data_IF_971060445532
#
_entry.id   IF_971060445532
#
_cell.length_a   1.000
_cell.length_b   1.000
_cell.length_c   1.000
_cell.angle_alpha   90.00
_cell.angle_beta   90.00
_cell.angle_gamma   90.00
#
_symmetry.space_group_name_H-M   'P 1'
#
loop_
_entity.id
_entity.type
_entity.pdbx_description
1 polymer ?
#
# COMPACT_ATOMS: atom_id res chain seq x y z
N UNK A 1 24.16 7.15 -16.65
CA UNK A 1 22.86 6.30 -16.09
C UNK A 1 22.04 7.26 -14.91
N UNK A 2 20.89 8.01 -14.77
CA UNK A 2 20.23 8.57 -13.62
C UNK A 2 19.92 7.33 -13.01
N UNK A 3 20.69 6.60 -11.40
CA UNK A 3 20.36 6.22 -10.68
C UNK A 3 18.80 6.87 -10.46
N UNK A 4 18.07 6.12 -10.32
CA UNK A 4 16.24 6.27 -10.20
C UNK A 4 16.76 6.00 -8.19
N UNK A 5 16.99 7.02 -7.28
CA UNK A 5 16.83 6.53 -5.88
C UNK A 5 15.44 5.83 -5.73
N UNK A 6 16.03 4.40 -5.03
CA UNK A 6 14.39 3.65 -4.51
C UNK A 6 13.51 4.23 -3.89
N UNK A 7 12.51 3.99 -3.73
CA UNK A 7 10.79 4.55 -2.95
C UNK A 7 11.56 4.31 -1.62
N UNK A 8 10.84 5.62 -0.85
CA UNK A 8 11.01 5.20 0.55
C UNK A 8 9.83 4.68 1.26
N UNK A 9 9.81 3.77 2.56
CA UNK A 9 8.63 3.46 3.12
C UNK A 9 7.89 4.62 3.00
N UNK A 10 8.28 5.79 3.69
CA UNK A 10 7.08 7.14 3.21
C UNK A 10 6.62 6.90 2.14
N UNK A 11 7.16 7.20 0.92
CA UNK A 11 6.49 7.71 -0.42
C UNK A 11 6.00 6.41 -1.12
N UNK A 12 6.21 5.07 -0.40
CA UNK A 12 5.51 3.91 -0.66
C UNK A 12 4.08 4.21 -0.01
N UNK A 13 4.19 4.47 1.38
CA UNK A 13 2.97 4.68 1.80
C UNK A 13 2.03 5.23 1.05
N UNK A 14 2.61 6.29 0.80
CA UNK A 14 1.74 7.68 -0.14
C UNK A 14 1.13 6.96 -1.59
N UNK A 15 1.63 6.47 -1.85
CA UNK A 15 1.42 5.82 -3.14
C UNK A 15 0.23 4.85 -3.04
N UNK A 16 0.57 4.26 -2.39
CA UNK A 16 -0.46 2.72 -1.80
C UNK A 16 -1.71 3.92 -1.16
N UNK A 17 -1.22 4.68 -0.30
CA UNK A 17 -3.12 5.56 -0.21
C UNK A 17 -3.46 6.14 -1.43
N UNK A 18 -3.04 6.61 -2.33
CA UNK A 18 -3.64 7.34 -3.93
C UNK A 18 -4.36 6.26 -4.26
N UNK A 19 -3.96 4.90 -4.43
CA UNK A 19 -4.14 3.76 -5.51
C UNK A 19 -5.53 2.99 -4.31
N UNK A 20 -5.53 3.04 -2.97
CA UNK A 20 -6.70 2.63 -2.59
C UNK A 20 -7.72 3.64 -2.48
N UNK A 21 -7.40 5.11 -2.78
CA UNK A 21 -8.56 5.67 -2.94
C UNK A 21 -9.25 6.23 -4.63
N UNK A 22 -8.11 5.94 -5.21
CA UNK A 22 -8.53 5.52 -6.90
C UNK A 22 -9.84 4.47 -6.93
N UNK A 23 -9.71 3.18 -5.80
CA UNK A 23 -9.81 2.08 -6.00
C UNK A 23 -11.42 2.44 -5.54
N UNK A 24 -11.94 3.73 -5.26
CA UNK A 24 -13.03 4.03 -4.12
C UNK A 24 -13.04 3.54 -2.95
N UNK A 25 -12.03 3.38 -1.82
CA UNK A 25 -12.20 3.11 -0.60
C UNK A 25 -11.62 4.46 0.26
N UNK A 26 -12.44 4.72 1.30
CA UNK A 26 -11.60 5.54 1.78
C UNK A 26 -10.38 4.79 3.12
N UNK A 27 -9.16 5.28 3.06
CA UNK A 27 -7.60 5.46 3.27
C UNK A 27 -7.76 5.53 5.10
N UNK A 28 -8.86 6.35 5.43
CA UNK A 28 -8.51 6.66 6.60
C UNK A 28 -9.58 5.83 7.92
N UNK A 29 -9.97 4.66 6.78
CA UNK A 29 -10.66 3.79 8.27
C UNK A 29 -9.74 2.43 8.76
N UNK A 30 -8.54 2.59 7.47
CA UNK A 30 -7.53 1.70 7.70
C UNK A 30 -6.45 1.89 9.03
N UNK A 31 -5.98 0.70 9.22
CA UNK A 31 -4.43 1.38 9.82
C UNK A 31 -3.22 0.59 8.85
N UNK A 32 -2.48 1.42 8.58
CA UNK A 32 -1.95 1.55 7.32
C UNK A 32 0.01 1.11 8.25
N UNK A 33 0.32 0.05 7.88
CA UNK A 33 1.36 -0.43 7.92
C UNK A 33 2.16 -1.10 6.43
N UNK A 34 3.80 -0.44 6.68
CA UNK A 34 4.23 -1.09 5.42
C UNK A 34 5.44 -1.53 5.77
N UNK A 35 6.04 -2.87 4.56
CA UNK A 35 6.97 -4.02 5.25
C UNK A 35 8.04 -3.87 4.11
N UNK A 36 9.06 -3.93 4.05
CA UNK A 36 9.92 -4.23 3.22
C UNK A 36 9.84 -5.33 2.51
N UNK A 37 9.51 -5.75 1.23
CA UNK A 37 9.48 -7.03 0.35
C UNK A 37 10.75 -7.25 -0.33
N UNK A 38 11.84 -6.57 -0.29
CA UNK A 38 13.18 -6.59 -0.86
C UNK A 38 12.74 -5.63 -2.39
N UNK A 39 12.51 -5.93 -3.30
CA UNK A 39 12.10 -5.36 -4.56
C UNK A 39 10.97 -4.28 -4.70
N UNK A 40 9.96 -4.80 -3.56
CA UNK A 40 8.33 -4.21 -3.41
C UNK A 40 8.39 -3.62 -2.41
N UNK A 41 7.66 -2.68 -1.41
CA UNK A 41 6.74 -2.31 -0.62
C UNK A 41 5.53 -3.08 -0.32
N UNK A 42 5.27 -4.24 0.80
CA UNK A 42 4.19 -4.60 1.32
C UNK A 42 3.25 -3.34 2.23
N UNK A 43 2.73 -2.93 1.29
CA UNK A 43 1.55 -1.61 2.55
C UNK A 43 0.20 -2.72 2.76
N UNK A 44 0.03 -2.60 4.00
CA UNK A 44 -0.94 -3.31 4.36
C UNK A 44 -2.23 -2.67 4.84
N UNK A 45 -3.21 -2.61 4.78
CA UNK A 45 -4.47 -1.66 5.17
C UNK A 45 -5.38 -2.64 5.43
N UNK A 46 -5.20 -2.51 7.41
CA UNK A 46 -6.10 -3.30 7.80
C UNK A 46 -7.32 -2.66 8.54
N UNK A 47 -8.70 -2.47 8.54
CA UNK A 47 -9.42 -2.02 8.66
C UNK A 47 -9.82 -1.69 10.53
N UNK A 48 -10.23 -0.52 10.67
CA UNK A 48 -10.32 0.05 12.33
C UNK A 48 -11.43 -0.56 12.55
N UNK A 49 -11.18 -1.05 14.49
CA UNK A 49 -12.73 -2.03 14.89
C UNK A 49 -13.66 -0.83 14.89
N UNK A 50 -14.98 -1.72 14.69
CA UNK A 50 -15.03 -3.22 14.92
C UNK A 50 -15.21 -3.02 12.94
N UNK A 51 -14.46 -4.74 12.85
CA UNK A 51 -13.54 -4.95 11.53
C UNK A 51 -14.17 -6.26 11.32
N UNK A 52 -14.96 -5.53 9.92
CA UNK A 52 -15.30 -6.95 9.12
C UNK A 52 -14.56 -7.61 8.75
N UNK A 53 -15.19 -9.21 8.29
CA UNK A 53 -14.41 -10.00 7.69
C UNK A 53 -14.15 -8.92 6.00
N UNK A 54 -13.46 -9.64 5.54
CA UNK A 54 -12.28 -9.08 4.60
C UNK A 54 -12.27 -7.29 4.30
N UNK A 55 -12.21 -6.97 5.36
CA UNK A 55 -12.12 -5.43 5.49
C UNK A 55 -9.83 -5.00 5.45
N UNK A 56 -10.06 -6.65 4.88
CA UNK A 56 -7.87 -6.08 4.75
C UNK A 56 -7.75 -5.67 3.38
N UNK A 57 -6.87 -5.08 3.02
CA UNK A 57 -6.10 -4.99 1.85
C UNK A 57 -4.47 -4.87 1.54
N UNK A 58 -3.92 -5.04 0.51
CA UNK A 58 -2.15 -4.52 0.67
C UNK A 58 -2.23 -4.23 -0.61
N UNK A 59 -1.67 -3.25 -0.76
CA UNK A 59 -0.77 -2.64 -1.89
C UNK A 59 0.68 -2.82 -1.86
N UNK A 60 1.00 -3.06 -3.38
CA UNK A 60 2.76 -3.72 -2.96
C UNK A 60 3.27 -2.29 -3.89
N UNK A 61 3.86 -1.69 -3.72
CA UNK A 61 5.04 -0.81 -5.01
C UNK A 61 6.28 -0.67 -5.22
N UNK A 62 6.14 -1.19 -5.82
CA UNK A 62 7.73 -1.53 -6.73
C UNK A 62 8.50 -0.54 -6.36
N UNK A 63 9.57 -0.52 -6.07
CA UNK A 63 10.52 0.40 -5.42
C UNK A 63 10.98 0.95 -6.52
N UNK A 64 11.44 0.32 -7.63
CA UNK A 64 11.68 0.41 -8.88
C UNK A 64 11.11 1.60 -9.96
N UNK A 65 9.77 1.01 -9.81
CA UNK A 65 9.19 1.94 -11.18
C UNK A 65 7.46 2.66 -10.46
N UNK A 66 7.75 2.26 -9.01
CA UNK A 66 6.38 3.00 -8.38
C UNK A 66 5.29 2.77 -9.10
N UNK A 67 5.23 1.37 -9.59
CA UNK A 67 3.80 1.02 -9.93
C UNK A 67 3.00 0.37 -8.44
N UNK A 68 1.68 0.48 -8.37
CA UNK A 68 1.39 0.05 -7.26
C UNK A 68 0.42 -1.21 -7.88
N UNK A 69 -0.20 -2.39 -6.76
CA UNK A 69 -0.74 -3.68 -7.25
C UNK A 69 -1.78 -3.70 -6.04
N UNK A 70 -2.92 -3.36 -6.29
CA UNK A 70 -3.89 -3.44 -4.98
C UNK A 70 -4.68 -5.35 -4.91
N UNK A 71 -4.49 -5.93 -4.03
CA UNK A 71 -4.95 -7.15 -3.75
C UNK A 71 -5.70 -7.04 -2.24
N UNK A 72 -7.11 -7.66 -3.04
CA UNK A 72 -8.15 -7.48 -1.76
C UNK A 72 -7.86 -8.85 -0.95
N UNK A 73 -7.73 -8.42 0.52
CA UNK A 73 -7.42 -9.93 1.54
C UNK A 73 -8.93 -10.08 1.25
N UNK A 74 -8.45 -11.98 1.37
CA UNK A 74 -9.96 -12.93 1.14
C UNK A 74 -10.88 -12.88 2.81
#
# INVERSE_FOLDING_TARGET
>A
MRQRTPIEKQQAIKLAVEAVRDSGRDPSRYNITAEDAGTEWSVSFEGKPPRPPGDELFVYVSKESSKTRLMLGE
#
